data_IF_741549742677
#
_entry.id   IF_741549742677
#
_cell.length_a   1.000
_cell.length_b   1.000
_cell.length_c   1.000
_cell.angle_alpha   90.00
_cell.angle_beta   90.00
_cell.angle_gamma   90.00
#
_symmetry.space_group_name_H-M   'P 1'
#
loop_
_entity.id
_entity.type
_entity.pdbx_description
1 polymer ?
#
# COMPACT_ATOMS: atom_id res chain seq x y z
N UNK A 1 1.88 -13.51 -6.09
CA UNK A 1 2.26 -14.74 -6.55
C UNK A 1 2.97 -14.91 -7.85
N UNK A 2 3.90 -15.39 -8.37
CA UNK A 2 4.30 -16.11 -9.42
C UNK A 2 4.17 -17.73 -9.78
N UNK A 3 4.00 -17.46 -10.80
CA UNK A 3 3.81 -18.34 -12.02
C UNK A 3 5.38 -18.94 -12.63
N UNK A 4 6.14 -20.56 -12.42
CA UNK A 4 7.22 -20.27 -13.22
C UNK A 4 6.71 -21.65 -14.15
N UNK A 5 6.70 -21.93 -15.30
CA UNK A 5 6.29 -22.75 -16.06
C UNK A 5 7.31 -23.29 -17.19
N UNK A 6 7.38 -24.74 -17.59
CA UNK A 6 8.58 -24.94 -18.46
C UNK A 6 7.77 -25.30 -19.52
N UNK A 7 7.58 -24.71 -20.81
CA UNK A 7 7.25 -25.49 -21.59
C UNK A 7 8.07 -26.69 -22.34
N UNK A 8 7.33 -27.66 -22.59
CA UNK A 8 7.95 -29.15 -22.90
C UNK A 8 8.85 -29.09 -24.15
N UNK A 9 9.85 -30.16 -24.43
CA UNK A 9 10.93 -30.19 -25.17
C UNK A 9 10.16 -29.88 -26.76
N UNK A 10 11.08 -28.96 -27.29
CA UNK A 10 11.12 -28.51 -28.40
C UNK A 10 11.67 -29.75 -29.23
N UNK A 11 11.11 -29.34 -30.43
CA UNK A 11 11.40 -30.56 -31.43
C UNK A 11 10.88 -30.01 -33.13
N UNK A 12 12.08 -29.78 -33.72
CA UNK A 12 13.17 -30.38 -33.83
C UNK A 12 13.82 -29.46 -32.88
N UNK A 13 15.48 -29.88 -32.58
CA UNK A 13 16.28 -28.60 -31.46
C UNK A 13 16.45 -27.50 -32.35
N UNK A 14 16.42 -26.39 -31.36
CA UNK A 14 17.03 -25.43 -31.98
C UNK A 14 18.40 -25.42 -32.82
N UNK A 15 19.04 -23.89 -33.33
CA UNK A 15 20.42 -23.91 -34.15
C UNK A 15 21.52 -24.14 -32.75
N UNK A 16 20.98 -23.98 -31.83
CA UNK A 16 22.15 -23.69 -30.70
C UNK A 16 22.08 -25.01 -30.04
N UNK A 17 21.33 -26.01 -30.18
CA UNK A 17 20.76 -27.46 -29.24
C UNK A 17 19.97 -27.23 -28.15
N UNK A 18 19.87 -26.08 -27.90
CA UNK A 18 18.58 -26.06 -26.55
C UNK A 18 16.75 -26.73 -26.91
N UNK A 19 16.54 -27.25 -26.42
CA UNK A 19 15.34 -28.08 -26.91
C UNK A 19 14.44 -27.81 -25.48
N UNK A 20 14.43 -26.88 -24.33
CA UNK A 20 14.12 -26.68 -23.14
C UNK A 20 13.65 -24.99 -22.92
N UNK A 21 12.65 -24.42 -23.08
CA UNK A 21 12.11 -23.29 -22.57
C UNK A 21 11.48 -22.88 -20.66
N UNK A 22 12.68 -22.14 -20.14
CA UNK A 22 11.56 -22.15 -19.13
C UNK A 22 11.40 -20.57 -18.76
N UNK A 23 9.96 -20.24 -18.58
CA UNK A 23 9.14 -18.91 -18.46
C UNK A 23 8.94 -18.66 -17.21
N UNK A 24 9.13 -17.52 -16.40
CA UNK A 24 9.31 -17.21 -15.29
C UNK A 24 8.18 -16.11 -15.56
N UNK A 25 6.87 -15.80 -14.68
CA UNK A 25 6.02 -14.97 -15.01
C UNK A 25 5.62 -14.31 -13.61
N UNK A 26 6.06 -12.78 -13.58
CA UNK A 26 5.43 -12.48 -12.14
C UNK A 26 3.98 -11.86 -12.77
N UNK A 27 3.07 -12.27 -11.96
CA UNK A 27 1.63 -11.96 -12.34
C UNK A 27 1.18 -10.57 -11.75
N UNK A 28 2.11 -10.17 -10.54
CA UNK A 28 1.81 -8.43 -10.36
C UNK A 28 2.29 -7.77 -10.92
N UNK A 29 3.41 -7.56 -11.14
CA UNK A 29 4.36 -6.71 -12.08
C UNK A 29 4.19 -6.80 -13.43
N UNK A 30 3.92 -7.67 -14.01
CA UNK A 30 3.41 -8.66 -15.49
C UNK A 30 4.76 -8.61 -16.46
N UNK A 31 6.13 -8.62 -15.04
CA UNK A 31 7.34 -9.04 -15.98
C UNK A 31 7.72 -10.41 -16.60
N UNK A 32 8.03 -10.59 -17.43
CA UNK A 32 8.76 -12.26 -18.05
C UNK A 32 9.79 -12.43 -18.48
N UNK A 33 10.57 -13.17 -17.97
CA UNK A 33 11.87 -13.89 -18.01
C UNK A 33 11.89 -15.35 -18.75
N UNK A 34 12.62 -15.33 -20.34
CA UNK A 34 12.06 -16.44 -20.53
C UNK A 34 14.00 -16.76 -20.61
N UNK A 35 14.22 -18.41 -20.10
CA UNK A 35 15.63 -18.76 -20.54
C UNK A 35 15.62 -20.43 -21.24
N UNK A 36 16.99 -20.81 -21.86
CA UNK A 36 17.13 -21.84 -22.70
C UNK A 36 17.72 -22.42 -22.64
N UNK A 37 17.65 -23.68 -22.97
CA UNK A 37 18.52 -24.93 -22.28
C UNK A 37 18.58 -25.71 -23.11
N UNK A 38 20.01 -26.45 -23.28
CA UNK A 38 20.34 -27.62 -23.68
C UNK A 38 19.73 -28.96 -23.45
N UNK A 39 20.22 -29.14 -21.99
CA UNK A 39 19.88 -30.19 -21.23
C UNK A 39 19.59 -29.50 -19.44
N UNK A 40 18.28 -30.39 -18.56
CA UNK A 40 18.24 -29.77 -17.83
C UNK A 40 18.03 -31.11 -16.72
N UNK A 41 18.84 -31.24 -15.74
CA UNK A 41 18.38 -32.61 -14.91
C UNK A 41 17.57 -32.54 -14.02
N UNK A 42 16.74 -33.38 -13.71
CA UNK A 42 15.52 -33.36 -12.47
C UNK A 42 16.49 -32.73 -11.12
N UNK A 43 18.00 -32.53 -10.71
CA UNK A 43 18.38 -31.22 -9.62
C UNK A 43 18.52 -30.05 -10.18
N UNK A 44 18.58 -30.30 -11.48
CA UNK A 44 19.00 -28.65 -11.84
C UNK A 44 17.62 -27.89 -11.70
N UNK A 45 16.26 -28.61 -12.30
CA UNK A 45 15.42 -28.28 -12.37
C UNK A 45 15.00 -27.37 -11.31
N UNK A 46 15.06 -28.09 -9.70
CA UNK A 46 14.91 -28.04 -8.90
C UNK A 46 15.26 -27.00 -7.60
N UNK A 47 16.37 -26.72 -8.21
CA UNK A 47 17.98 -25.22 -7.91
C UNK A 47 17.03 -24.27 -8.43
N UNK A 48 16.94 -24.78 -10.19
CA UNK A 48 16.96 -23.47 -10.18
C UNK A 48 15.27 -22.51 -10.35
N UNK A 49 14.23 -23.03 -10.20
CA UNK A 49 12.99 -23.18 -9.50
C UNK A 49 13.28 -22.51 -8.02
N UNK A 50 13.66 -23.01 -6.84
CA UNK A 50 14.43 -22.45 -5.80
C UNK A 50 15.08 -21.31 -5.83
N UNK A 51 16.31 -21.27 -6.64
CA UNK A 51 16.65 -19.05 -7.24
C UNK A 51 16.04 -18.25 -7.70
N UNK A 52 15.20 -18.85 -8.63
CA UNK A 52 14.33 -18.28 -8.97
C UNK A 52 13.06 -17.73 -8.53
N UNK A 53 12.50 -18.85 -7.38
CA UNK A 53 11.30 -18.03 -5.96
C UNK A 53 12.22 -17.53 -5.05
N UNK A 54 13.09 -17.57 -4.59
CA UNK A 54 13.97 -16.55 -3.86
C UNK A 54 14.11 -15.20 -4.26
N UNK A 55 14.46 -15.33 -5.79
CA UNK A 55 14.36 -13.36 -5.93
C UNK A 55 13.60 -13.22 -6.32
N UNK A 56 12.18 -13.88 -6.89
CA UNK A 56 10.29 -13.09 -7.27
C UNK A 56 10.49 -12.83 -5.48
N UNK A 57 10.56 -13.74 -4.12
CA UNK A 57 10.31 -13.03 -3.32
C UNK A 57 10.70 -12.10 -2.42
N UNK A 58 12.08 -11.76 -3.12
CA UNK A 58 12.90 -10.60 -2.59
C UNK A 58 12.43 -9.68 -3.11
N UNK A 59 12.47 -9.94 -4.22
CA UNK A 59 11.95 -8.68 -5.43
C UNK A 59 10.28 -8.12 -4.30
N UNK A 60 9.40 -8.77 -4.33
CA UNK A 60 8.16 -8.96 -3.62
C UNK A 60 8.38 -8.05 -2.46
N UNK A 61 9.04 -8.46 -1.10
CA UNK A 61 9.08 -8.41 -0.01
C UNK A 61 9.92 -6.60 -0.34
N UNK A 62 10.56 -6.17 -1.01
CA UNK A 62 11.75 -4.69 -1.32
C UNK A 62 10.42 -4.26 -2.05
N UNK A 63 9.59 -4.70 -2.92
CA UNK A 63 8.72 -3.66 -3.37
C UNK A 63 7.73 -3.11 -2.25
N UNK A 64 7.25 -4.19 -1.25
CA UNK A 64 6.14 -3.44 -0.44
C UNK A 64 6.80 -2.96 0.51
N UNK A 65 8.37 -3.24 0.91
CA UNK A 65 8.96 -2.07 1.57
C UNK A 65 9.52 -0.53 0.79
N UNK A 66 9.37 -0.71 -0.36
CA UNK A 66 9.21 0.71 -0.99
C UNK A 66 8.02 1.31 -0.49
N UNK A 67 6.79 0.53 -1.07
CA UNK A 67 5.51 1.23 -1.06
C UNK A 67 5.37 1.74 0.28
N UNK A 68 5.52 0.92 1.35
CA UNK A 68 5.15 1.53 2.70
C UNK A 68 6.29 2.18 3.54
N UNK A 69 7.56 2.29 2.45
CA UNK A 69 8.20 4.24 2.94
C UNK A 69 7.83 4.86 2.07
N UNK A 70 6.99 4.64 0.73
CA UNK A 70 6.79 5.92 0.37
C UNK A 70 5.65 6.16 1.07
N UNK A 71 4.65 5.65 1.87
CA UNK A 71 3.26 6.07 2.17
C UNK A 71 3.55 6.39 3.77
N UNK A 72 4.35 5.66 4.28
CA UNK A 72 5.03 6.34 5.73
C UNK A 72 5.36 7.73 5.83
N UNK A 73 6.28 8.06 4.55
CA UNK A 73 6.87 9.72 4.51
C UNK A 73 5.70 10.36 4.25
N UNK A 74 4.34 10.11 3.90
CA UNK A 74 3.65 11.37 3.86
C UNK A 74 2.40 10.99 4.93
N UNK A 75 2.83 10.34 5.54
CA UNK A 75 2.09 10.03 6.99
C UNK A 75 3.08 11.34 7.52
N UNK A 76 1.93 12.55 8.52
CA UNK A 76 2.30 13.73 9.27
C UNK A 76 1.94 13.01 10.85
N UNK A 77 2.54 13.30 11.33
CA UNK A 77 2.66 12.94 13.38
C UNK A 77 1.90 14.34 13.68
N UNK A 78 0.32 14.28 13.45
CA UNK A 78 -0.32 15.26 14.10
C UNK A 78 -0.40 15.18 15.84
N UNK A 79 0.53 15.60 16.64
CA UNK A 79 0.57 15.75 17.81
C UNK A 79 -0.21 16.42 18.34
N UNK A 80 -1.82 16.26 19.13
CA UNK A 80 -2.71 17.24 19.44
C UNK A 80 -2.59 17.52 20.94
N UNK A 81 -3.02 18.62 21.44
CA UNK A 81 -2.79 19.31 22.94
C UNK A 81 -3.79 19.80 22.98
N UNK A 82 -4.36 19.39 24.26
CA UNK A 82 -5.89 20.06 25.04
C UNK A 82 -5.39 22.09 24.33
N UNK A 83 -6.46 22.59 24.51
CA UNK A 83 -6.23 23.80 24.31
C UNK A 83 -6.08 24.18 22.50
N UNK A 84 -5.68 23.06 21.91
CA UNK A 84 -5.37 23.19 19.74
C UNK A 84 -6.71 23.46 19.29
N UNK A 85 -6.64 24.69 18.04
CA UNK A 85 -7.74 24.44 18.01
C UNK A 85 -7.77 23.85 16.15
N UNK A 86 -8.68 22.95 16.39
CA UNK A 86 -8.91 21.85 14.97
C UNK A 86 -10.10 22.12 14.05
N UNK A 87 -9.87 21.44 12.92
CA UNK A 87 -11.00 21.52 12.07
C UNK A 87 -11.77 20.15 12.21
N UNK A 88 -12.83 19.92 11.95
CA UNK A 88 -13.59 18.90 11.62
C UNK A 88 -14.07 18.34 10.21
N UNK A 89 -13.23 17.20 9.61
CA UNK A 89 -13.96 16.98 8.37
C UNK A 89 -15.17 16.51 8.24
N UNK A 90 -15.77 16.63 7.08
CA UNK A 90 -17.24 16.76 6.96
C UNK A 90 -16.83 15.47 6.16
N UNK A 91 -17.26 14.31 6.63
CA UNK A 91 -17.85 12.91 6.08
C UNK A 91 -19.22 13.02 5.31
N UNK A 92 -19.53 13.37 3.86
CA UNK A 92 -20.59 13.53 3.36
C UNK A 92 -20.60 11.85 2.53
N UNK A 93 -21.94 11.08 3.48
CA UNK A 93 -22.58 9.72 3.12
C UNK A 93 -23.56 10.38 2.26
N UNK A 94 -24.39 11.38 2.20
CA UNK A 94 -25.51 11.80 1.52
C UNK A 94 -24.99 12.45 0.01
N UNK A 95 -25.97 11.59 -0.44
CA UNK A 95 -26.41 12.22 -2.23
C UNK A 95 -26.91 13.54 -2.03
N UNK A 96 -25.64 14.48 -1.67
CA UNK A 96 -26.19 15.89 -1.20
C UNK A 96 -25.69 17.09 -2.47
N UNK A 97 -26.43 17.96 -2.71
CA UNK A 97 -25.73 18.69 -3.86
C UNK A 97 -24.68 19.97 -3.66
N UNK A 98 -23.81 19.50 -3.07
CA UNK A 98 -22.29 19.75 -2.31
C UNK A 98 -21.41 19.94 -4.00
N UNK A 99 -21.36 21.17 -4.44
CA UNK A 99 -20.64 21.51 -5.55
C UNK A 99 -19.05 21.29 -5.13
N UNK A 100 -18.68 21.48 -6.02
CA UNK A 100 -16.86 21.00 -6.25
C UNK A 100 -15.91 22.13 -5.43
N UNK A 101 -16.28 23.32 -5.06
CA UNK A 101 -16.02 24.03 -4.22
C UNK A 101 -16.51 24.26 -2.82
N UNK A 102 -17.72 23.67 -2.05
CA UNK A 102 -17.70 23.68 -0.74
C UNK A 102 -16.40 23.47 0.22
N UNK A 103 -15.70 23.76 1.22
CA UNK A 103 -15.24 23.74 2.21
C UNK A 103 -15.81 21.98 2.92
N UNK A 104 -14.10 21.66 2.90
CA UNK A 104 -14.31 19.84 3.05
C UNK A 104 -14.05 19.89 4.58
N UNK A 105 -14.10 20.90 5.15
CA UNK A 105 -13.74 20.91 6.92
C UNK A 105 -14.57 22.03 7.24
N UNK A 106 -15.21 21.40 8.23
CA UNK A 106 -16.25 22.50 9.56
C UNK A 106 -15.24 22.72 10.92
N UNK A 107 -15.87 24.09 11.27
CA UNK A 107 -16.10 24.94 12.47
C UNK A 107 -14.45 24.93 12.49
N UNK A 108 -14.39 26.17 13.71
CA UNK A 108 -13.21 26.27 14.82
C UNK A 108 -13.74 25.65 16.10
N UNK A 109 -12.79 24.37 16.25
CA UNK A 109 -13.08 23.29 17.57
C UNK A 109 -12.35 23.87 18.44
N UNK A 110 -12.22 23.59 19.65
CA UNK A 110 -10.72 23.62 20.82
C UNK A 110 -10.82 22.12 21.12
N UNK A 111 -9.72 21.38 21.28
CA UNK A 111 -9.31 20.31 21.38
C UNK A 111 -9.01 20.13 23.11
N UNK A 112 -10.01 19.27 23.73
CA UNK A 112 -10.49 18.84 24.89
C UNK A 112 -9.77 17.69 25.41
N UNK A 113 -9.49 16.64 24.65
CA UNK A 113 -9.00 15.69 25.26
C UNK A 113 -8.38 15.00 23.69
N UNK A 114 -7.29 14.27 24.19
CA UNK A 114 -6.36 13.04 23.49
C UNK A 114 -6.43 11.61 23.99
N UNK A 115 -6.84 10.88 23.62
CA UNK A 115 -6.65 9.23 24.04
C UNK A 115 -5.64 8.61 23.50
N UNK A 116 -5.00 7.56 23.52
CA UNK A 116 -3.49 7.02 23.29
C UNK A 116 -4.28 6.33 21.90
N UNK A 117 -5.54 5.82 21.40
CA UNK A 117 -5.69 5.57 20.50
C UNK A 117 -6.21 5.95 18.98
N UNK A 118 -5.51 7.43 19.66
CA UNK A 118 -6.33 8.67 18.27
C UNK A 118 -7.31 8.73 18.11
N UNK A 119 -8.30 8.64 19.47
CA UNK A 119 -9.35 9.14 19.32
C UNK A 119 -9.43 11.06 20.45
N UNK A 120 -10.26 11.65 19.63
CA UNK A 120 -10.03 12.77 20.23
C UNK A 120 -11.39 13.52 20.42
N UNK A 121 -11.78 14.01 22.07
CA UNK A 121 -13.21 15.03 22.14
C UNK A 121 -12.34 16.44 21.94
N UNK A 122 -13.27 17.20 21.12
CA UNK A 122 -13.04 18.25 20.96
C UNK A 122 -14.39 19.47 21.46
N UNK A 123 -14.13 20.48 21.90
CA UNK A 123 -15.36 21.28 22.16
C UNK A 123 -15.45 22.42 21.51
N UNK A 124 -17.17 22.63 21.30
CA UNK A 124 -17.49 24.05 20.06
C UNK A 124 -17.18 25.18 21.23
N UNK A 125 -16.89 26.49 20.57
CA UNK A 125 -16.40 27.78 20.78
C UNK A 125 -16.57 28.14 22.27
N UNK A 126 -18.15 27.62 22.15
CA UNK A 126 -19.32 28.25 23.64
C UNK A 126 -19.03 26.91 24.50
N UNK A 127 -18.00 26.47 24.29
CA UNK A 127 -17.80 25.26 25.52
C UNK A 127 -19.01 24.25 25.71
N UNK A 128 -19.62 23.55 24.77
CA UNK A 128 -20.34 22.55 24.37
C UNK A 128 -19.94 21.40 24.22
N UNK A 129 -19.53 20.23 24.49
CA UNK A 129 -18.70 19.42 24.47
C UNK A 129 -19.24 18.21 23.41
N UNK A 130 -18.59 17.83 22.54
CA UNK A 130 -18.52 16.86 21.51
C UNK A 130 -19.03 15.35 22.56
N UNK A 131 -20.20 14.39 22.42
CA UNK A 131 -20.43 13.95 23.09
C UNK A 131 -19.99 12.05 22.57
N UNK A 132 -19.71 12.20 21.21
CA UNK A 132 -18.63 10.80 20.45
C UNK A 132 -17.36 11.52 19.90
N UNK A 133 -16.22 10.91 20.44
CA UNK A 133 -14.98 11.22 20.10
C UNK A 133 -14.93 10.59 18.52
N UNK A 134 -13.64 11.40 18.15
CA UNK A 134 -13.25 10.87 16.49
C UNK A 134 -12.17 10.47 16.65
N UNK A 135 -12.10 10.22 15.14
CA UNK A 135 -10.43 9.58 14.57
C UNK A 135 -9.54 10.73 14.22
N UNK A 136 -8.84 10.68 14.82
CA UNK A 136 -7.20 11.97 14.21
C UNK A 136 -7.52 12.02 12.93
N UNK A 137 -7.68 11.09 11.97
CA UNK A 137 -7.24 11.05 10.69
C UNK A 137 -8.73 12.02 10.18
N UNK A 138 -9.64 12.20 10.81
CA UNK A 138 -10.89 13.01 10.21
C UNK A 138 -10.55 14.60 10.82
N UNK A 139 -9.23 14.64 11.57
CA UNK A 139 -9.16 16.04 12.41
C UNK A 139 -8.02 16.38 11.58
N UNK A 140 -7.69 18.57 11.62
CA UNK A 140 -6.60 18.51 11.33
C UNK A 140 -6.49 19.83 11.94
N UNK A 141 -5.47 20.25 12.65
CA UNK A 141 -5.05 21.56 12.97
C UNK A 141 -5.34 23.35 12.41
N UNK A 142 -6.25 23.77 13.29
CA UNK A 142 -6.22 24.96 12.51
C UNK A 142 -5.28 25.87 12.10
N UNK A 143 -4.10 26.35 12.96
CA UNK A 143 -2.98 26.89 12.92
C UNK A 143 -1.82 25.61 12.86
N UNK A 144 -1.09 25.64 11.95
CA UNK A 144 -0.37 24.63 11.76
C UNK A 144 1.15 25.24 11.46
#
# INVERSE_FOLDING_TARGET
MWGIDMIGTIEPKASNEHCFILVAIDYFTKWVEVASYANVTKYDRLNLTEEKRLTAMCHGKLYQWRMKKAFDKKVRSSVFREGDLVLKKILSFKHDVRRKWTPNYEGRYVMKRAFSGGALVFTTMDGEEFTRPMNTDAVKKYFA
#
